data_IF_693315807519
#
_entry.id   IF_693315807519
#
_cell.length_a   1.000
_cell.length_b   1.000
_cell.length_c   1.000
_cell.angle_alpha   90.00
_cell.angle_beta   90.00
_cell.angle_gamma   90.00
#
_symmetry.space_group_name_H-M   'P 1'
#
loop_
_entity.id
_entity.type
_entity.pdbx_description
1 polymer ?
#
# COMPACT_ATOMS: atom_id res chain seq x y z
N UNK A 1 14.68 14.14 -52.40
CA UNK A 1 15.92 14.08 -51.86
C UNK A 1 16.32 12.51 -51.28
N UNK A 2 16.16 11.44 -51.87
CA UNK A 2 16.55 10.55 -51.08
C UNK A 2 17.72 10.14 -50.89
N UNK A 3 18.04 10.14 -49.29
CA UNK A 3 19.19 9.92 -48.54
C UNK A 3 19.51 8.52 -48.88
N UNK A 4 20.83 8.10 -49.32
CA UNK A 4 21.59 6.73 -49.92
C UNK A 4 21.86 6.33 -49.29
N UNK A 5 21.01 5.34 -48.24
CA UNK A 5 21.25 4.88 -46.57
C UNK A 5 22.41 3.70 -47.07
N UNK A 6 22.71 3.20 -48.22
CA UNK A 6 23.67 2.18 -48.26
C UNK A 6 25.03 2.82 -48.23
N UNK A 7 25.58 4.20 -48.72
CA UNK A 7 26.87 4.70 -48.26
C UNK A 7 26.97 4.92 -47.03
N UNK A 8 25.95 5.05 -45.89
CA UNK A 8 26.09 5.19 -44.45
C UNK A 8 26.50 3.91 -44.05
N UNK A 9 25.81 3.02 -44.00
CA UNK A 9 26.01 1.74 -43.49
C UNK A 9 27.80 0.84 -44.25
N UNK A 10 28.50 1.25 -45.67
CA UNK A 10 29.39 1.27 -46.13
C UNK A 10 30.42 2.16 -45.01
N UNK A 11 30.23 2.95 -44.23
CA UNK A 11 31.29 3.72 -44.05
C UNK A 11 31.19 3.24 -42.64
N UNK A 12 30.54 2.75 -41.60
CA UNK A 12 30.50 2.23 -40.73
C UNK A 12 31.35 1.13 -40.34
N UNK A 13 31.01 0.13 -41.27
CA UNK A 13 32.00 -0.96 -41.15
C UNK A 13 33.25 -0.81 -40.93
N UNK A 14 34.00 0.11 -41.34
CA UNK A 14 35.34 1.03 -42.02
C UNK A 14 35.78 1.39 -40.99
N UNK A 15 35.07 1.59 -39.67
CA UNK A 15 35.46 1.98 -38.76
C UNK A 15 36.20 1.23 -37.68
N UNK A 16 37.36 1.15 -37.68
CA UNK A 16 38.42 -0.17 -36.82
C UNK A 16 38.05 0.60 -35.33
N UNK A 17 37.53 -0.51 -34.40
CA UNK A 17 37.40 -0.82 -33.09
C UNK A 17 38.71 -0.76 -32.56
N UNK A 18 39.55 0.47 -31.70
CA UNK A 18 40.65 0.19 -31.18
C UNK A 18 40.13 -0.58 -29.89
N UNK A 19 41.47 -1.67 -29.82
CA UNK A 19 41.57 -3.14 -29.04
C UNK A 19 41.22 -2.52 -27.46
N UNK A 20 41.80 -1.09 -27.18
CA UNK A 20 42.04 -0.50 -26.08
C UNK A 20 40.17 -0.55 -25.53
N UNK A 21 39.23 -0.58 -26.33
CA UNK A 21 38.01 -1.05 -25.93
C UNK A 21 37.92 -2.39 -24.98
N UNK A 22 37.77 -3.21 -26.10
CA UNK A 22 37.85 -4.63 -25.83
C UNK A 22 38.43 -4.96 -24.52
N UNK A 23 39.67 -4.57 -24.58
CA UNK A 23 40.56 -4.57 -22.91
C UNK A 23 39.77 -3.52 -21.39
N UNK A 24 39.06 -2.51 -22.02
CA UNK A 24 38.28 -1.83 -21.27
C UNK A 24 37.13 -2.49 -21.01
N UNK A 25 36.50 -3.58 -21.50
CA UNK A 25 34.72 -4.31 -21.45
C UNK A 25 35.28 -5.75 -21.03
N UNK A 26 36.65 -6.22 -20.92
CA UNK A 26 36.88 -7.53 -20.74
C UNK A 26 37.00 -7.10 -18.75
N UNK A 27 37.86 -5.90 -18.77
CA UNK A 27 38.55 -5.82 -17.33
C UNK A 27 37.05 -5.19 -16.65
N UNK A 28 35.83 -4.32 -16.95
CA UNK A 28 34.53 -4.28 -16.73
C UNK A 28 33.82 -5.62 -16.10
N UNK A 29 33.88 -6.85 -17.32
CA UNK A 29 33.38 -7.82 -16.82
C UNK A 29 33.88 -8.89 -16.13
N UNK A 30 35.87 -8.64 -15.93
CA UNK A 30 36.56 -9.16 -14.37
C UNK A 30 36.09 -8.91 -13.18
N UNK A 31 36.10 -7.23 -13.06
CA UNK A 31 35.36 -6.73 -11.78
C UNK A 31 33.92 -7.42 -11.71
N UNK A 32 33.60 -7.49 -12.58
CA UNK A 32 31.99 -8.11 -12.20
C UNK A 32 32.06 -9.45 -11.64
N UNK A 33 32.49 -10.32 -12.12
CA UNK A 33 32.82 -11.48 -11.63
C UNK A 33 33.52 -11.35 -10.26
N UNK A 34 34.44 -10.71 -10.25
CA UNK A 34 35.33 -11.10 -9.12
C UNK A 34 34.68 -10.40 -7.77
N UNK A 35 33.47 -9.28 -7.90
CA UNK A 35 32.71 -8.75 -6.77
C UNK A 35 32.11 -10.35 -6.23
N UNK A 36 31.56 -11.28 -7.08
CA UNK A 36 30.17 -12.12 -6.21
C UNK A 36 30.82 -13.22 -5.61
N UNK A 37 32.38 -13.42 -5.47
CA UNK A 37 32.55 -14.46 -5.05
C UNK A 37 32.87 -14.31 -3.43
N UNK A 38 33.05 -13.53 -3.07
CA UNK A 38 33.27 -13.24 -1.49
C UNK A 38 32.55 -13.42 -0.27
N UNK A 39 31.49 -13.04 -0.47
CA UNK A 39 30.10 -12.44 0.42
C UNK A 39 29.24 -13.51 0.72
N UNK A 40 29.10 -14.41 0.42
CA UNK A 40 27.96 -15.83 0.65
C UNK A 40 27.77 -16.28 1.95
N UNK A 41 28.17 -16.35 3.07
CA UNK A 41 28.09 -17.11 4.21
C UNK A 41 27.74 -16.48 5.63
N UNK A 42 27.07 -15.16 5.26
CA UNK A 42 26.97 -14.24 6.90
C UNK A 42 25.72 -13.63 7.03
N UNK A 43 24.53 -13.62 6.22
CA UNK A 43 24.01 -12.47 5.38
C UNK A 43 22.23 -13.28 6.23
N UNK A 44 21.92 -13.83 6.68
CA UNK A 44 20.76 -14.61 7.29
C UNK A 44 20.65 -14.26 8.73
N UNK A 45 21.66 -14.45 9.66
CA UNK A 45 21.53 -13.89 11.12
C UNK A 45 21.41 -12.21 11.19
N UNK A 46 22.32 -12.04 10.63
CA UNK A 46 22.57 -10.54 10.05
C UNK A 46 21.59 -9.35 9.49
N UNK A 47 20.29 -9.59 9.18
CA UNK A 47 19.36 -8.76 8.66
C UNK A 47 18.53 -8.78 10.00
N UNK A 48 18.47 -10.01 10.75
CA UNK A 48 17.25 -9.48 11.97
C UNK A 48 18.19 -8.87 13.28
N UNK A 49 19.78 -9.40 13.48
CA UNK A 49 20.45 -8.76 13.94
C UNK A 49 20.50 -6.90 13.70
N UNK A 50 20.91 -6.63 12.14
CA UNK A 50 20.38 -5.10 11.83
C UNK A 50 19.55 -4.48 12.38
N UNK A 51 18.24 -5.71 11.85
CA UNK A 51 16.96 -4.54 12.55
C UNK A 51 16.94 -4.55 13.95
N UNK A 52 17.37 -5.54 14.74
CA UNK A 52 17.88 -5.38 16.28
C UNK A 52 18.44 -4.15 16.71
N UNK A 53 19.85 -4.16 16.07
CA UNK A 53 20.74 -2.74 16.46
C UNK A 53 19.46 -1.77 15.92
N UNK A 54 19.23 -1.25 14.53
CA UNK A 54 18.76 0.05 14.32
C UNK A 54 17.91 0.29 15.45
N UNK A 55 16.68 -0.50 16.14
CA UNK A 55 16.01 -0.15 16.80
C UNK A 55 16.78 0.53 18.25
N UNK A 56 18.16 0.65 18.35
CA UNK A 56 19.43 1.28 19.19
C UNK A 56 19.66 2.54 18.70
N UNK A 57 19.85 2.62 17.52
CA UNK A 57 20.42 3.83 16.59
C UNK A 57 19.67 4.38 15.90
N UNK A 58 18.69 4.47 16.39
CA UNK A 58 17.21 5.72 16.07
C UNK A 58 17.83 7.15 16.28
N UNK A 59 18.78 7.75 14.93
CA UNK A 59 18.00 9.34 15.59
C UNK A 59 16.59 9.88 15.04
N UNK A 60 16.01 9.37 16.29
CA UNK A 60 14.50 10.46 16.26
C UNK A 60 14.77 11.58 16.77
N UNK A 61 14.57 12.40 15.99
CA UNK A 61 14.78 13.78 16.19
C UNK A 61 12.99 14.07 17.08
N UNK A 62 13.53 14.26 18.52
CA UNK A 62 12.43 14.69 19.03
C UNK A 62 11.69 16.04 19.00
N UNK A 63 12.52 16.75 18.69
CA UNK A 63 12.12 17.59 18.59
C UNK A 63 11.45 18.20 17.24
N UNK A 64 11.61 17.35 16.18
CA UNK A 64 10.96 17.36 14.34
C UNK A 64 9.14 16.50 15.03
N UNK A 65 9.40 15.67 16.12
CA UNK A 65 8.00 15.24 16.33
C UNK A 65 7.09 15.93 16.95
N UNK A 66 7.54 16.63 18.30
CA UNK A 66 7.34 17.31 18.64
C UNK A 66 7.18 18.83 18.01
N UNK A 67 7.72 19.18 17.16
CA UNK A 67 7.36 20.44 16.23
C UNK A 67 5.95 19.70 15.39
N UNK A 68 5.69 18.39 15.15
CA UNK A 68 5.16 18.28 14.42
C UNK A 68 3.67 17.84 15.21
N UNK A 69 3.56 17.46 16.34
CA UNK A 69 2.99 17.64 17.70
C UNK A 69 2.03 18.40 18.14
N UNK A 70 3.46 19.56 18.11
CA UNK A 70 2.73 21.07 19.03
C UNK A 70 2.40 22.12 17.86
N UNK A 71 2.90 22.13 16.30
CA UNK A 71 2.70 22.72 15.27
C UNK A 71 1.15 22.53 14.60
N UNK A 72 0.81 21.10 15.12
CA UNK A 72 -0.68 20.47 15.06
C UNK A 72 -2.16 21.54 15.60
N UNK A 73 -1.54 22.43 15.95
CA UNK A 73 -3.34 23.35 15.79
C UNK A 73 -3.72 23.03 14.67
N UNK A 74 -4.47 22.53 14.53
CA UNK A 74 -5.24 21.63 13.30
C UNK A 74 -4.43 21.02 12.75
N UNK A 75 -3.36 19.85 12.52
CA UNK A 75 -3.22 18.79 11.50
C UNK A 75 -4.89 18.25 11.87
N UNK A 76 -5.83 18.17 10.91
CA UNK A 76 -6.72 17.58 9.85
C UNK A 76 -6.29 16.10 10.35
N UNK A 77 -7.33 14.94 10.94
CA UNK A 77 -6.68 13.61 10.58
C UNK A 77 -6.27 13.49 9.18
N UNK A 78 -5.15 13.07 9.06
CA UNK A 78 -4.84 12.53 7.51
C UNK A 78 -5.58 11.86 6.85
N UNK A 79 -6.00 10.65 7.38
CA UNK A 79 -6.88 9.86 7.36
C UNK A 79 -8.43 9.88 6.72
N UNK A 80 -8.70 11.48 7.72
CA UNK A 80 -10.14 11.73 7.35
C UNK A 80 -10.07 12.50 5.56
N UNK A 81 -9.31 11.66 5.15
CA UNK A 81 -9.61 12.71 4.03
C UNK A 81 -10.09 11.97 2.75
N UNK A 82 -10.24 10.62 3.43
CA UNK A 82 -11.10 9.97 2.22
C UNK A 82 -12.16 9.81 2.74
N UNK A 83 -13.15 11.10 3.30
CA UNK A 83 -14.06 11.28 3.36
C UNK A 83 -15.17 10.23 3.61
N UNK A 84 -15.07 8.84 4.49
CA UNK A 84 -15.46 7.53 4.83
C UNK A 84 -15.83 7.95 6.43
N UNK A 85 -17.12 7.33 6.10
CA UNK A 85 -18.03 7.74 7.76
C UNK A 85 -17.35 6.99 8.53
N UNK A 86 -17.16 4.95 8.12
CA UNK A 86 -16.82 4.12 8.72
C UNK A 86 -14.95 4.33 9.13
N UNK A 87 -14.67 5.08 8.52
CA UNK A 87 -12.96 5.99 8.73
C UNK A 87 -13.08 6.82 9.94
N UNK A 88 -14.12 7.53 9.90
CA UNK A 88 -14.39 9.23 10.87
C UNK A 88 -14.95 8.62 12.28
N UNK A 89 -15.65 7.41 11.85
CA UNK A 89 -16.20 6.90 13.08
C UNK A 89 -14.69 5.55 13.96
N UNK A 90 -14.28 5.10 13.21
CA UNK A 90 -13.29 4.61 13.76
C UNK A 90 -11.86 5.46 14.43
N UNK A 91 -11.72 6.78 13.91
CA UNK A 91 -11.02 7.70 14.90
C UNK A 91 -11.79 8.34 15.43
N UNK A 92 -13.13 8.27 16.09
CA UNK A 92 -13.86 9.26 17.33
C UNK A 92 -13.72 8.01 18.02
N UNK A 93 -13.59 6.36 17.84
CA UNK A 93 -13.47 5.87 18.88
C UNK A 93 -12.29 5.50 18.88
N UNK A 94 -11.35 6.12 18.74
CA UNK A 94 -9.56 5.74 18.98
C UNK A 94 -9.01 4.57 18.38
N UNK A 95 -9.59 4.12 17.39
CA UNK A 95 -9.30 2.78 16.41
C UNK A 95 -8.46 3.89 15.01
N UNK A 96 -7.62 4.34 15.27
CA UNK A 96 -6.84 5.60 14.44
C UNK A 96 -5.53 6.05 15.31
N UNK A 97 -4.33 5.26 15.64
CA UNK A 97 -2.85 5.84 16.12
C UNK A 97 -2.48 7.09 15.85
N UNK A 98 -2.50 8.08 16.96
CA UNK A 98 -1.20 9.47 16.49
C UNK A 98 -2.26 10.60 16.39
N UNK A 99 -3.53 10.16 17.03
CA UNK A 99 -4.88 11.52 17.03
C UNK A 99 -5.04 12.03 18.24
N UNK A 100 -5.39 13.14 18.36
CA UNK A 100 -5.76 14.05 20.09
C UNK A 100 -6.79 13.08 20.29
N UNK A 101 -7.64 11.67 20.41
CA UNK A 101 -7.96 11.14 21.01
C UNK A 101 -7.24 9.71 21.55
N UNK A 102 -5.94 9.29 20.40
CA UNK A 102 -5.09 8.73 20.92
C UNK A 102 -3.40 9.30 20.92
N UNK A 103 -3.53 10.04 21.57
CA UNK A 103 -1.88 10.71 21.70
C UNK A 103 -0.70 10.21 21.79
N UNK A 104 -0.98 8.37 22.73
CA UNK A 104 0.24 8.32 22.88
C UNK A 104 1.46 8.34 21.96
N UNK A 105 2.54 8.58 22.72
CA UNK A 105 4.26 8.84 21.55
C UNK A 105 4.08 8.54 20.29
N UNK A 106 3.19 8.93 19.71
CA UNK A 106 3.00 7.73 18.61
C UNK A 106 3.77 8.32 17.36
N UNK A 107 3.87 9.35 16.87
CA UNK A 107 4.77 10.16 15.77
C UNK A 107 5.98 9.62 16.01
N UNK A 108 6.68 9.19 15.15
CA UNK A 108 7.83 8.87 14.99
C UNK A 108 8.40 9.16 13.81
N UNK A 109 9.60 9.89 13.92
CA UNK A 109 10.11 10.24 12.82
C UNK A 109 11.89 10.06 12.78
N UNK A 110 12.18 9.70 11.50
CA UNK A 110 13.61 9.97 11.30
C UNK A 110 14.20 10.36 10.37
N UNK A 111 15.33 11.03 10.11
CA UNK A 111 16.09 12.01 9.32
C UNK A 111 17.20 10.93 8.68
N UNK A 112 16.87 11.06 7.18
CA UNK A 112 18.24 10.34 6.37
C UNK A 112 18.27 11.60 4.94
N UNK A 113 19.65 11.68 4.86
CA UNK A 113 19.91 12.47 3.41
C UNK A 113 19.23 13.90 3.55
N UNK A 114 18.46 14.09 4.62
CA UNK A 114 18.32 15.81 4.30
C UNK A 114 16.56 15.69 4.53
N UNK A 115 16.15 14.45 4.50
CA UNK A 115 14.61 14.12 4.25
C UNK A 115 14.40 13.70 5.73
N UNK A 116 13.12 14.57 6.20
CA UNK A 116 12.56 13.77 7.97
C UNK A 116 11.34 13.19 7.19
N UNK A 117 11.15 11.89 7.36
CA UNK A 117 10.03 10.84 7.46
C UNK A 117 9.24 11.06 8.63
N UNK A 118 7.90 10.97 8.66
CA UNK A 118 7.11 11.10 10.00
C UNK A 118 6.22 10.30 9.80
N UNK A 119 6.05 9.13 10.68
CA UNK A 119 4.40 8.62 10.69
C UNK A 119 3.71 9.25 11.05
N UNK A 120 2.25 9.79 11.20
CA UNK A 120 1.51 10.86 12.27
C UNK A 120 0.30 9.96 12.09
N UNK A 121 0.15 8.76 12.02
CA UNK A 121 -1.37 8.26 11.59
C UNK A 121 -0.93 6.52 11.54
N UNK A 122 -1.65 5.91 12.09
CA UNK A 122 -1.70 4.65 11.78
C UNK A 122 -2.74 3.75 12.05
N UNK A 123 -3.58 3.00 11.58
CA UNK A 123 -4.76 2.04 11.81
C UNK A 123 -4.35 0.67 11.13
N UNK A 124 -4.51 -0.52 12.03
CA UNK A 124 -4.58 -1.96 11.29
C UNK A 124 -5.88 -2.70 11.82
N UNK A 125 -6.53 -3.14 10.39
CA UNK A 125 -7.82 -3.43 11.00
C UNK A 125 -8.51 -4.41 9.92
N UNK A 126 -8.66 -6.02 10.30
CA UNK A 126 -9.17 -6.66 9.16
C UNK A 126 -8.30 -6.79 8.36
N UNK A 127 -8.78 -6.85 6.40
CA UNK A 127 -7.41 -6.68 5.85
C UNK A 127 -7.09 -5.33 5.45
N UNK A 128 -6.81 -4.23 5.93
CA UNK A 128 -6.52 -2.91 5.65
C UNK A 128 -5.60 -2.43 6.99
N UNK A 129 -4.68 -1.97 5.68
CA UNK A 129 -3.67 -0.69 6.86
C UNK A 129 -3.58 0.74 6.53
N UNK A 130 -3.99 1.68 7.11
CA UNK A 130 -3.80 2.89 6.84
C UNK A 130 -2.93 3.41 7.13
N UNK A 131 -1.87 3.78 6.95
CA UNK A 131 -0.82 4.81 7.36
C UNK A 131 -1.02 6.76 6.45
N UNK A 132 -1.19 7.32 7.63
CA UNK A 132 -0.68 8.74 7.34
C UNK A 132 0.72 9.65 7.23
N UNK A 133 0.92 10.21 6.41
CA UNK A 133 2.97 10.43 6.88
C UNK A 133 2.76 11.58 6.32
N UNK A 134 3.78 12.15 7.06
CA UNK A 134 4.46 13.69 6.41
C UNK A 134 6.20 13.48 5.97
N UNK A 135 6.76 13.77 5.02
CA UNK A 135 8.00 14.04 4.33
C UNK A 135 8.23 15.60 4.41
N UNK A 136 9.30 15.79 5.22
CA UNK A 136 9.76 17.31 5.46
C UNK A 136 11.18 17.44 4.31
N UNK A 137 11.34 18.14 3.67
CA UNK A 137 12.75 18.00 2.83
C UNK A 137 13.50 19.50 3.31
N UNK A 138 14.86 19.52 3.34
CA UNK A 138 15.80 20.33 3.83
C UNK A 138 16.04 21.03 2.08
N UNK A 139 16.38 22.22 2.79
CA UNK A 139 16.72 23.51 1.55
C UNK A 139 17.76 23.33 0.76
N UNK A 140 18.30 22.37 0.64
CA UNK A 140 18.73 21.85 -0.63
C UNK A 140 18.29 20.93 -1.83
N UNK A 141 16.97 20.69 -1.23
CA UNK A 141 16.03 20.28 -2.53
C UNK A 141 15.52 21.54 -2.70
N UNK A 142 15.21 22.80 -2.45
CA UNK A 142 14.43 23.85 -3.18
C UNK A 142 14.46 23.99 -4.36
N UNK A 143 14.94 22.74 -5.73
CA UNK A 143 14.74 22.67 -7.14
C UNK A 143 13.63 21.58 -7.40
N UNK A 144 13.18 20.83 -6.18
CA UNK A 144 12.20 19.93 -6.03
C UNK A 144 11.02 20.68 -6.12
N UNK A 145 9.89 19.87 -7.18
CA UNK A 145 8.45 20.47 -7.24
C UNK A 145 7.76 19.70 -6.13
N UNK A 146 8.17 18.64 -6.14
CA UNK A 146 7.53 17.76 -5.20
C UNK A 146 7.88 16.53 -5.26
N UNK A 147 7.82 15.67 -4.26
CA UNK A 147 8.34 14.41 -3.70
C UNK A 147 7.99 12.96 -3.52
N UNK A 148 7.99 12.45 -3.75
CA UNK A 148 6.94 10.80 -3.66
C UNK A 148 8.04 9.48 -3.26
N UNK A 149 7.68 8.82 -2.47
CA UNK A 149 8.38 7.70 -2.73
C UNK A 149 8.03 6.55 -3.70
N UNK A 150 9.05 5.69 -3.93
CA UNK A 150 9.26 4.74 -4.74
C UNK A 150 8.75 3.82 -4.20
N UNK A 151 9.91 3.40 -3.40
CA UNK A 151 9.80 1.90 -2.53
C UNK A 151 10.09 1.89 -1.14
N UNK A 152 9.52 0.92 -0.47
CA UNK A 152 8.75 1.15 0.99
C UNK A 152 8.93 -0.42 1.16
N UNK A 153 9.16 -1.04 2.42
CA UNK A 153 8.67 -2.08 3.16
C UNK A 153 7.85 -2.18 4.87
N UNK A 154 7.06 -2.85 4.66
CA UNK A 154 6.84 -3.19 6.18
C UNK A 154 7.20 -4.83 6.31
N UNK A 155 7.55 -5.00 7.91
CA UNK A 155 7.57 -5.86 8.40
C UNK A 155 7.10 -6.11 9.72
N UNK A 156 6.64 -7.20 10.25
CA UNK A 156 6.21 -7.46 11.61
C UNK A 156 7.52 -8.02 12.69
N UNK A 157 7.15 -7.85 13.58
CA UNK A 157 8.16 -8.47 14.47
C UNK A 157 8.26 -10.24 14.70
N UNK A 158 7.68 -10.22 13.71
CA UNK A 158 7.83 -12.13 13.59
C UNK A 158 8.70 -12.07 12.20
N UNK A 159 8.93 -10.91 11.55
CA UNK A 159 9.60 -11.14 10.28
C UNK A 159 8.72 -11.54 9.25
N UNK A 160 7.44 -11.56 9.47
CA UNK A 160 6.15 -11.61 8.19
C UNK A 160 6.25 -9.91 7.30
N UNK A 161 6.42 -10.22 6.33
CA UNK A 161 6.61 -9.19 5.01
C UNK A 161 5.04 -8.66 5.30
N UNK A 162 5.02 -7.62 5.53
CA UNK A 162 3.29 -7.40 5.35
C UNK A 162 3.09 -6.64 3.80
N UNK A 163 4.05 -5.47 3.91
CA UNK A 163 4.04 -5.03 1.94
C UNK A 163 5.00 -4.74 1.98
N UNK A 164 5.52 -5.00 0.60
CA UNK A 164 6.63 -4.27 -0.17
C UNK A 164 6.58 -4.14 -1.81
N UNK A 165 7.04 -2.59 -1.30
CA UNK A 165 6.94 -1.81 -2.83
C UNK A 165 8.10 -1.67 -3.49
N UNK A 166 9.34 -3.09 -3.50
CA UNK A 166 10.35 -2.23 -4.23
C UNK A 166 10.37 -2.98 -5.45
N UNK A 167 11.34 -2.58 -6.30
CA UNK A 167 10.90 -3.64 -7.57
C UNK A 167 10.85 -4.80 -8.04
N UNK A 168 10.42 -5.00 -8.38
CA UNK A 168 9.45 -6.25 -8.51
C UNK A 168 10.64 -7.36 -8.69
N UNK A 169 11.94 -6.92 -9.45
CA UNK A 169 13.00 -7.66 -10.01
C UNK A 169 13.94 -8.21 -9.03
N UNK A 170 13.97 -7.29 -7.84
CA UNK A 170 14.51 -7.58 -6.45
C UNK A 170 13.72 -8.50 -5.56
N UNK A 171 12.51 -8.15 -5.53
CA UNK A 171 11.70 -9.01 -4.47
C UNK A 171 11.85 -10.33 -5.39
N UNK A 172 11.59 -10.19 -7.19
CA UNK A 172 11.57 -11.69 -7.36
C UNK A 172 13.03 -12.81 -7.15
N UNK A 173 13.59 -11.77 -7.42
CA UNK A 173 15.41 -12.83 -6.95
C UNK A 173 15.10 -12.71 -5.12
N UNK A 174 14.80 -12.60 -4.09
CA UNK A 174 14.34 -12.87 -2.91
C UNK A 174 13.59 -14.24 -2.70
N UNK A 175 12.45 -14.41 -3.50
CA UNK A 175 11.72 -14.98 -3.51
C UNK A 175 12.36 -16.29 -3.99
N UNK A 176 12.73 -16.32 -5.30
CA UNK A 176 13.50 -17.06 -5.87
C UNK A 176 14.38 -17.94 -4.94
N UNK A 177 15.44 -17.49 -4.07
CA UNK A 177 16.20 -17.77 -3.28
C UNK A 177 15.74 -18.60 -1.83
N UNK A 178 14.64 -17.90 -1.44
CA UNK A 178 13.60 -18.10 -0.76
C UNK A 178 12.46 -19.81 -0.37
N UNK A 179 12.19 -20.23 -1.95
CA UNK A 179 11.40 -20.67 -2.41
C UNK A 179 10.25 -20.28 -1.49
N UNK A 180 9.71 -19.40 -2.18
CA UNK A 180 8.40 -18.52 -1.39
C UNK A 180 7.77 -18.49 -2.70
N UNK A 181 6.85 -18.77 -2.46
CA UNK A 181 5.24 -18.47 -3.65
C UNK A 181 5.13 -17.00 -3.14
N UNK A 182 5.22 -16.07 -5.10
CA UNK A 182 4.55 -15.22 -4.53
C UNK A 182 3.40 -14.39 -4.27
N UNK A 183 2.37 -15.01 -4.10
CA UNK A 183 0.85 -14.74 -3.48
C UNK A 183 0.52 -15.38 -1.94
N UNK A 184 1.96 -15.70 -0.98
CA UNK A 184 2.00 -15.59 -0.10
C UNK A 184 3.24 -15.05 0.32
N UNK A 185 3.88 -13.81 -0.40
CA UNK A 185 5.01 -13.22 0.17
C UNK A 185 4.93 -12.34 1.26
N UNK A 186 3.67 -11.38 0.31
CA UNK A 186 3.19 -9.81 1.05
C UNK A 186 2.11 -10.04 1.55
N UNK A 187 1.58 -10.01 2.47
CA UNK A 187 0.10 -10.68 3.21
C UNK A 187 -0.69 -8.79 2.70
N UNK A 188 -0.38 -7.69 2.42
CA UNK A 188 -1.15 -6.53 1.77
C UNK A 188 -0.69 -6.99 0.12
N UNK A 189 -1.53 -6.71 -0.85
CA UNK A 189 -1.06 -6.93 -1.87
C UNK A 189 -1.63 -5.76 -2.74
N UNK A 190 -2.03 -4.83 -2.54
CA UNK A 190 -2.73 -3.51 -2.91
C UNK A 190 -2.52 -2.38 -2.30
N UNK A 191 -1.71 -1.40 -2.98
CA UNK A 191 -1.98 0.06 -2.80
C UNK A 191 -2.26 1.10 -3.22
N UNK A 192 -3.10 2.14 -2.63
CA UNK A 192 -3.87 3.31 -2.86
C UNK A 192 -2.97 4.29 -1.88
N UNK A 193 -2.84 5.66 -2.56
CA UNK A 193 -2.05 6.44 -2.69
C UNK A 193 -2.82 7.75 -2.65
N UNK A 194 -2.69 8.86 -1.54
CA UNK A 194 -3.53 9.77 -1.77
C UNK A 194 -2.71 11.09 -1.54
N UNK A 195 -2.65 12.35 -1.85
CA UNK A 195 -1.44 13.60 -1.99
C UNK A 195 -2.87 14.36 -0.65
N UNK A 196 -2.13 14.97 0.07
CA UNK A 196 -3.02 15.13 0.92
C UNK A 196 -3.34 16.81 0.93
N UNK A 197 -1.81 17.50 0.48
CA UNK A 197 -2.02 18.81 0.41
C UNK A 197 -1.71 19.32 -1.29
N UNK A 198 -1.63 18.57 -2.08
CA UNK A 198 -0.89 18.47 -3.60
C UNK A 198 -0.67 20.08 -4.12
N UNK A 199 0.79 20.06 -4.72
CA UNK A 199 1.00 21.62 -4.99
C UNK A 199 1.80 21.87 -3.28
N UNK A 200 1.63 21.89 -2.44
CA UNK A 200 2.29 22.39 -1.24
C UNK A 200 3.77 22.42 -1.17
N UNK A 201 4.31 21.42 -1.69
CA UNK A 201 5.81 20.73 -1.54
C UNK A 201 6.69 21.99 -2.15
N UNK A 202 6.69 22.66 -3.17
CA UNK A 202 7.13 23.45 -3.28
C UNK A 202 7.49 24.68 -2.96
N UNK A 203 6.41 25.13 -1.95
CA UNK A 203 7.05 26.17 -0.90
C UNK A 203 6.75 25.81 0.39
N UNK A 204 6.37 24.94 1.43
CA UNK A 204 6.72 24.07 2.45
C UNK A 204 7.64 23.44 2.50
N UNK A 205 8.43 22.48 1.36
CA UNK A 205 9.43 21.57 1.78
C UNK A 205 8.20 20.53 2.51
N UNK A 206 7.39 20.57 2.99
CA UNK A 206 6.63 19.80 3.44
C UNK A 206 5.57 18.90 2.48
N UNK A 207 5.29 17.57 2.53
CA UNK A 207 4.63 16.64 1.50
C UNK A 207 3.92 15.80 3.13
N UNK A 208 2.50 15.51 3.10
CA UNK A 208 1.54 15.05 3.82
C UNK A 208 0.91 14.03 2.52
N UNK A 209 0.78 12.94 3.09
CA UNK A 209 0.22 11.95 2.17
C UNK A 209 -0.11 10.37 2.84
N UNK A 210 -1.12 9.65 2.50
CA UNK A 210 -2.01 8.62 3.22
C UNK A 210 -1.85 7.54 2.17
N UNK A 211 -1.35 6.13 2.98
CA UNK A 211 -1.27 4.84 1.59
C UNK A 211 -2.01 4.65 3.09
N UNK A 212 -2.95 3.48 1.88
CA UNK A 212 -4.06 2.21 2.30
C UNK A 212 -3.29 1.03 1.28
N UNK A 213 -3.19 0.11 2.36
CA UNK A 213 -2.81 -1.31 1.93
C UNK A 213 -4.29 -1.97 2.41
N UNK A 214 -4.14 -2.54 1.25
CA UNK A 214 -5.76 -3.82 1.07
C UNK A 214 -4.48 -5.29 1.21
N UNK A 215 -5.38 -6.07 1.23
CA UNK A 215 -5.00 -7.77 1.21
C UNK A 215 -6.21 -8.57 0.57
N UNK A 216 -6.30 -8.93 -0.22
CA UNK A 216 -7.55 -9.96 -1.13
C UNK A 216 -7.98 -11.10 -0.16
N UNK A 217 -6.95 -11.34 0.86
CA UNK A 217 -7.65 -12.34 1.76
C UNK A 217 -8.36 -11.53 2.63
N UNK A 218 -9.28 -12.38 3.78
CA UNK A 218 -10.33 -11.61 4.54
C UNK A 218 -10.28 -11.21 5.62
N UNK A 219 -8.91 -11.68 6.47
CA UNK A 219 -8.37 -10.86 7.60
C UNK A 219 -7.04 -11.35 7.89
N UNK A 220 -6.05 -10.64 8.39
CA UNK A 220 -4.29 -11.55 9.10
C UNK A 220 -4.83 -12.10 10.08
N UNK A 221 -3.59 -13.46 10.33
CA UNK A 221 -3.98 -14.67 10.93
C UNK A 221 -3.71 -13.88 12.80
N UNK A 222 -3.26 -12.44 12.48
CA UNK A 222 -2.78 -11.98 13.76
C UNK A 222 -2.43 -10.50 13.43
N UNK A 223 -3.14 -10.06 14.17
CA UNK A 223 -2.06 -8.46 14.11
C UNK A 223 -1.13 -8.41 14.98
N UNK A 224 0.40 -8.01 14.68
CA UNK A 224 1.41 -7.87 15.07
C UNK A 224 1.59 -7.00 16.33
N UNK A 225 2.87 -7.15 17.21
CA UNK A 225 2.46 -6.15 18.50
C UNK A 225 3.61 -4.86 17.88
N UNK A 226 4.32 -4.89 17.17
CA UNK A 226 4.88 -3.67 16.38
C UNK A 226 4.77 -4.51 14.43
N UNK A 227 5.44 -2.96 14.01
CA UNK A 227 5.79 -3.34 12.42
C UNK A 227 6.57 -2.30 12.31
N UNK A 228 7.55 -2.84 11.74
CA UNK A 228 8.91 -2.02 10.87
C UNK A 228 8.76 -1.28 9.82
N UNK A 229 8.45 0.46 9.24
CA UNK A 229 8.60 0.76 8.35
C UNK A 229 9.71 1.01 7.72
N UNK A 230 10.26 0.30 6.65
CA UNK A 230 11.38 1.06 5.66
C UNK A 230 10.85 1.69 4.49
N UNK A 231 11.60 2.78 4.19
CA UNK A 231 11.59 3.38 3.30
C UNK A 231 13.08 3.60 2.64
N UNK A 232 13.13 2.82 1.27
CA UNK A 232 14.28 2.96 0.73
C UNK A 232 15.07 4.10 -0.18
N UNK A 233 13.75 5.03 -1.03
CA UNK A 233 14.33 5.77 -1.84
C UNK A 233 13.15 7.10 -1.87
N UNK A 234 13.21 7.82 -2.49
CA UNK A 234 12.19 9.33 -2.48
C UNK A 234 12.77 9.82 -4.16
N UNK A 235 11.80 10.46 -4.60
CA UNK A 235 11.79 11.05 -6.08
C UNK A 235 11.37 12.22 -6.69
N UNK A 236 11.46 13.32 -7.11
CA UNK A 236 11.14 14.29 -7.35
C UNK A 236 9.67 14.76 -8.28
N UNK A 237 8.98 13.36 -7.92
CA UNK A 237 7.22 13.08 -8.75
C UNK A 237 7.38 13.32 -10.17
N UNK A 238 8.54 13.68 -11.14
CA UNK A 238 8.58 13.84 -12.30
C UNK A 238 7.86 12.04 -13.29
N UNK A 239 8.57 11.50 -12.82
CA UNK A 239 8.29 9.94 -13.44
C UNK A 239 8.68 8.75 -12.07
N UNK A 240 7.73 8.22 -12.39
CA UNK A 240 8.73 6.55 -11.30
C UNK A 240 9.35 6.37 -11.75
N UNK A 241 10.80 6.09 -10.92
CA UNK A 241 11.92 5.23 -11.11
C UNK A 241 12.24 4.07 -11.89
N UNK A 242 11.52 3.15 -11.12
CA UNK A 242 11.04 1.60 -12.17
C UNK A 242 10.21 1.95 -13.52
N UNK A 243 9.41 3.15 -13.86
CA UNK A 243 8.72 3.29 -15.20
C UNK A 243 9.77 3.64 -15.57
N UNK A 244 10.50 4.78 -15.35
CA UNK A 244 11.69 5.24 -16.03
C UNK A 244 12.92 3.86 -16.62
N UNK A 245 13.07 3.57 -15.73
CA UNK A 245 14.09 2.39 -15.90
C UNK A 245 13.71 1.34 -16.90
N UNK A 246 12.22 0.83 -17.41
CA UNK A 246 11.70 0.06 -18.31
C UNK A 246 11.31 0.82 -19.17
N UNK A 247 11.39 1.95 -19.69
CA UNK A 247 11.04 2.92 -20.67
C UNK A 247 12.06 2.48 -21.79
N UNK A 248 12.13 2.14 -23.16
CA UNK A 248 12.78 2.27 -24.54
C UNK A 248 13.27 3.75 -24.35
N UNK A 249 14.68 3.66 -25.37
CA UNK A 249 15.35 4.63 -25.86
C UNK A 249 14.56 5.50 -25.89
N UNK A 250 13.97 5.84 -27.37
CA UNK A 250 13.18 6.68 -27.67
C UNK A 250 12.46 7.61 -26.61
N UNK A 251 11.57 6.60 -26.12
CA UNK A 251 10.67 7.44 -24.59
C UNK A 251 11.58 8.46 -23.30
N UNK A 252 13.13 7.74 -23.18
CA UNK A 252 13.60 8.52 -22.18
C UNK A 252 14.21 10.13 -23.09
N UNK A 253 14.10 9.81 -24.47
CA UNK A 253 14.87 11.37 -24.90
C UNK A 253 13.87 12.42 -24.69
N UNK A 254 12.58 11.93 -24.81
CA UNK A 254 11.73 12.51 -24.51
C UNK A 254 10.83 12.68 -23.20
N UNK A 255 11.13 12.10 -21.70
CA UNK A 255 10.90 12.18 -20.23
C UNK A 255 12.44 12.87 -19.41
N UNK A 256 11.95 13.37 -18.70
CA UNK A 256 13.05 13.76 -17.70
C UNK A 256 13.19 12.85 -16.74
N UNK A 257 14.80 12.51 -16.63
CA UNK A 257 15.14 11.39 -15.42
C UNK A 257 14.86 11.62 -14.44
N UNK A 258 13.83 10.70 -13.79
CA UNK A 258 13.88 11.38 -11.84
C UNK A 258 14.66 11.60 -11.32
N UNK A 259 15.11 12.16 -10.56
CA UNK A 259 15.90 12.86 -9.18
C UNK A 259 15.33 11.66 -8.25
N UNK A 260 16.58 10.76 -7.79
CA UNK A 260 16.46 10.07 -6.88
C UNK A 260 17.29 10.12 -5.60
N UNK A 261 17.08 10.04 -4.27
CA UNK A 261 17.63 9.87 -3.51
C UNK A 261 17.47 8.73 -2.84
N UNK A 262 18.77 7.73 -2.59
CA UNK A 262 17.97 6.95 -2.01
C UNK A 262 19.10 6.83 -0.78
N UNK A 263 18.46 6.28 0.74
CA UNK A 263 18.23 6.63 1.91
C UNK A 263 18.07 5.21 3.05
N UNK A 264 17.83 5.45 3.88
CA UNK A 264 17.95 4.72 5.23
C UNK A 264 16.59 5.12 5.80
N UNK A 265 15.29 5.22 6.03
CA UNK A 265 14.56 6.12 6.89
C UNK A 265 13.54 4.10 7.22
N UNK A 266 13.94 4.34 8.65
CA UNK A 266 13.17 2.70 9.38
C UNK A 266 12.66 3.61 10.31
N UNK A 267 11.29 3.24 10.65
CA UNK A 267 10.74 3.78 11.19
C UNK A 267 9.79 2.38 12.55
N UNK A 268 9.75 2.66 13.71
CA UNK A 268 9.38 1.23 14.35
C UNK A 268 7.67 1.45 15.25
N UNK A 269 6.90 1.28 14.55
CA UNK A 269 5.77 1.25 15.13
C UNK A 269 5.03 0.46 16.17
N UNK A 270 5.07 0.82 17.06
CA UNK A 270 4.32 -0.37 18.82
C UNK A 270 2.91 -0.01 18.11
N UNK A 271 2.13 -1.53 17.81
CA UNK A 271 0.48 -1.32 17.87
C UNK A 271 -0.01 -1.45 18.99
N UNK A 272 -1.26 -0.70 19.16
CA UNK A 272 -1.72 -0.68 20.26
C UNK A 272 -2.76 -2.02 20.70
N UNK A 273 -2.82 -2.23 21.55
CA UNK A 273 -3.62 -3.68 21.65
C UNK A 273 -4.88 -3.50 21.40
N UNK A 274 -5.56 -2.34 21.59
CA UNK A 274 -7.23 -2.14 21.04
C UNK A 274 -7.31 -3.13 19.63
N UNK A 275 -6.04 -2.76 18.90
CA UNK A 275 -6.05 -3.07 17.34
C UNK A 275 -6.35 -4.97 17.39
N UNK A 276 -5.40 -5.24 18.50
CA UNK A 276 -5.38 -6.96 18.89
C UNK A 276 -6.80 -7.47 19.46
N UNK A 277 -6.79 -6.37 20.12
CA UNK A 277 -8.44 -7.10 20.75
C UNK A 277 -9.60 -6.92 20.69
N UNK A 278 -9.72 -5.71 19.21
CA UNK A 278 -10.32 -5.61 18.11
C UNK A 278 -11.62 -6.98 18.00
N UNK A 279 -12.58 -7.57 18.25
CA UNK A 279 -13.68 -8.27 17.88
C UNK A 279 -13.99 -8.52 16.25
N UNK A 280 -13.79 -9.12 15.40
CA UNK A 280 -14.52 -9.39 14.55
C UNK A 280 -15.88 -9.52 14.75
N UNK A 281 -16.55 -8.98 13.63
CA UNK A 281 -18.23 -8.85 14.19
C UNK A 281 -18.91 -9.63 12.75
N UNK A 282 -19.04 -10.94 12.34
CA UNK A 282 -19.25 -11.67 11.35
C UNK A 282 -20.99 -11.65 11.16
N UNK A 283 -21.04 -11.62 9.97
CA UNK A 283 -22.65 -11.52 9.78
C UNK A 283 -22.41 -12.79 8.38
N UNK A 284 -23.57 -13.57 8.49
CA UNK A 284 -24.35 -14.23 7.15
C UNK A 284 -25.46 -14.18 6.32
N UNK A 285 -25.91 -14.59 5.69
CA UNK A 285 -27.09 -14.93 4.79
C UNK A 285 -28.25 -15.22 5.99
N UNK A 286 -29.16 -14.39 6.38
CA UNK A 286 -30.44 -14.90 7.19
C UNK A 286 -31.36 -15.70 6.54
N UNK A 287 -31.12 -17.09 6.45
CA UNK A 287 -31.91 -18.05 6.01
C UNK A 287 -33.21 -18.23 6.27
N UNK A 288 -34.19 -17.39 6.89
CA UNK A 288 -35.23 -17.72 7.52
C UNK A 288 -36.03 -16.07 6.73
N UNK A 289 -34.95 -15.28 5.73
CA UNK A 289 -36.06 -14.46 4.48
C UNK A 289 -35.53 -15.34 3.36
N UNK A 290 -36.49 -16.00 2.89
CA UNK A 290 -36.73 -16.68 2.11
C UNK A 290 -36.81 -16.03 0.47
N UNK A 291 -36.13 -15.01 0.45
CA UNK A 291 -35.77 -14.10 -0.92
C UNK A 291 -34.57 -13.97 -1.33
N UNK A 292 -34.03 -14.52 -2.56
CA UNK A 292 -33.24 -14.63 -3.38
C UNK A 292 -32.11 -15.82 -3.46
N UNK A 293 -32.92 -16.52 -3.91
CA UNK A 293 -31.88 -18.09 -4.09
C UNK A 293 -30.73 -18.22 -4.85
N UNK A 294 -31.05 -17.26 -5.66
CA UNK A 294 -29.83 -17.24 -6.55
C UNK A 294 -28.24 -16.36 -6.09
N UNK A 295 -28.12 -15.86 -4.99
CA UNK A 295 -27.03 -15.24 -4.51
C UNK A 295 -26.52 -15.70 -3.20
N UNK A 296 -25.27 -16.10 -3.15
CA UNK A 296 -24.87 -17.23 -2.01
C UNK A 296 -23.89 -15.87 -1.23
N UNK A 297 -24.31 -15.57 0.00
CA UNK A 297 -22.91 -14.81 0.65
C UNK A 297 -22.19 -15.73 1.85
N UNK A 298 -21.09 -15.54 1.44
CA UNK A 298 -20.12 -16.39 2.06
C UNK A 298 -20.01 -15.85 3.89
N UNK A 299 -19.50 -14.22 3.54
CA UNK A 299 -19.53 -13.84 4.80
C UNK A 299 -19.70 -12.26 4.58
N UNK A 300 -20.22 -11.22 5.28
CA UNK A 300 -19.86 -10.05 5.67
C UNK A 300 -18.93 -9.59 6.98
N UNK A 301 -17.77 -8.92 6.97
CA UNK A 301 -17.11 -9.04 7.87
C UNK A 301 -17.11 -7.61 8.47
N UNK A 302 -17.21 -7.10 9.80
CA UNK A 302 -17.24 -5.48 10.17
C UNK A 302 -15.96 -5.92 10.77
N UNK A 303 -14.99 -4.91 10.71
CA UNK A 303 -13.73 -4.54 11.39
C UNK A 303 -14.11 -3.00 11.78
N UNK A 304 -13.23 -2.75 12.64
CA UNK A 304 -13.29 -1.12 13.47
C UNK A 304 -12.92 0.11 12.13
N UNK A 305 -12.27 -0.15 10.67
CA UNK A 305 -12.12 0.59 9.59
C UNK A 305 -12.52 0.38 8.68
N UNK A 306 -12.91 -0.97 8.40
CA UNK A 306 -13.70 -1.38 6.90
C UNK A 306 -14.56 -2.53 7.72
N UNK A 307 -15.62 -2.49 6.37
CA UNK A 307 -16.16 -3.73 6.49
C UNK A 307 -15.91 -4.64 5.18
N UNK A 308 -16.11 -6.11 5.12
CA UNK A 308 -15.67 -6.58 3.73
C UNK A 308 -17.08 -7.51 3.66
N UNK A 309 -17.44 -7.51 2.26
CA UNK A 309 -18.09 -8.93 2.63
C UNK A 309 -17.76 -9.48 0.84
N UNK A 310 -17.57 -11.09 0.93
CA UNK A 310 -17.37 -12.12 -0.05
C UNK A 310 -18.58 -12.85 -0.46
N UNK A 311 -19.68 -12.56 -1.64
CA UNK A 311 -20.65 -13.16 -2.44
C UNK A 311 -20.74 -14.14 -3.59
N UNK A 312 -21.60 -15.08 -3.85
CA UNK A 312 -21.65 -15.28 -5.61
C UNK A 312 -22.68 -14.92 -5.90
N UNK A 313 -22.66 -14.23 -7.55
CA UNK A 313 -23.77 -14.07 -8.02
C UNK A 313 -23.96 -15.03 -9.40
N UNK A 314 -25.10 -15.44 -9.96
CA UNK A 314 -24.99 -16.22 -11.27
C UNK A 314 -23.78 -15.24 -12.38
N UNK A 315 -23.07 -15.91 -13.33
CA UNK A 315 -22.68 -15.18 -14.50
C UNK A 315 -23.49 -14.69 -15.48
N UNK A 316 -24.43 -14.34 -15.46
CA UNK A 316 -25.27 -13.92 -16.11
C UNK A 316 -26.07 -12.62 -15.73
N UNK A 317 -25.91 -12.52 -14.49
CA UNK A 317 -25.74 -11.42 -13.37
C UNK A 317 -24.25 -10.09 -13.48
N UNK A 318 -25.63 -8.77 -13.99
CA UNK A 318 -23.82 -7.78 -13.60
C UNK A 318 -24.30 -7.21 -12.47
N UNK A 319 -23.46 -6.74 -11.56
CA UNK A 319 -23.43 -6.45 -10.24
C UNK A 319 -23.22 -4.77 -10.52
N UNK A 320 -24.04 -3.48 -10.49
CA UNK A 320 -23.63 -2.15 -11.28
C UNK A 320 -23.53 -1.96 -9.59
N UNK A 321 -23.97 -1.63 -8.76
CA UNK A 321 -23.85 -0.97 -7.28
C UNK A 321 -24.06 -2.03 -5.93
N UNK A 322 -23.48 -2.12 -4.93
CA UNK A 322 -23.33 -2.95 -3.75
C UNK A 322 -23.27 -1.88 -2.32
N UNK A 323 -23.85 -2.25 -1.79
CA UNK A 323 -23.96 -1.38 -0.26
C UNK A 323 -24.33 -2.01 0.95
N UNK A 324 -23.82 -1.65 2.14
CA UNK A 324 -25.29 -2.11 3.07
C UNK A 324 -25.77 -1.03 3.64
N UNK A 325 -26.85 -1.60 4.15
CA UNK A 325 -27.88 -0.67 5.10
C UNK A 325 -28.45 -1.23 5.88
N UNK A 326 -28.91 -0.43 7.43
CA UNK A 326 -29.36 -1.08 8.27
C UNK A 326 -30.61 -0.49 8.97
N UNK A 327 -31.08 -0.90 10.03
CA UNK A 327 -32.87 -1.13 10.32
C UNK A 327 -33.02 0.69 9.80
N UNK A 328 -32.24 1.42 10.42
CA UNK A 328 -33.05 2.93 9.82
C UNK A 328 -32.73 3.25 8.47
N UNK A 329 -31.95 2.56 7.41
CA UNK A 329 -31.64 3.09 6.18
C UNK A 329 -30.76 4.04 6.33
N UNK A 330 -29.81 3.59 7.04
CA UNK A 330 -28.73 4.44 6.35
C UNK A 330 -27.62 3.46 5.97
N UNK A 331 -27.25 4.38 4.94
CA UNK A 331 -26.28 3.55 3.52
C UNK A 331 -25.07 4.06 3.65
N UNK A 332 -24.04 2.80 3.72
CA UNK A 332 -22.85 2.36 4.13
C UNK A 332 -21.91 2.08 2.46
N UNK A 333 -22.17 2.94 2.12
CA UNK A 333 -21.23 2.94 0.56
C UNK A 333 -19.76 1.61 0.74
N UNK A 334 -19.94 0.75 -0.64
CA UNK A 334 -18.96 0.41 -1.50
C UNK A 334 -17.73 1.58 -1.72
N UNK A 335 -16.62 1.10 -1.05
CA UNK A 335 -14.88 1.39 -2.04
C UNK A 335 -14.48 0.82 -2.91
N UNK A 336 -14.26 -0.21 -2.31
CA UNK A 336 -13.39 -1.33 -3.29
C UNK A 336 -13.99 -2.26 -3.97
N UNK A 337 -13.66 -3.01 -5.06
CA UNK A 337 -14.73 -4.08 -5.64
C UNK A 337 -13.85 -5.07 -6.45
N UNK A 338 -14.13 -5.95 -6.52
CA UNK A 338 -13.23 -7.43 -7.36
C UNK A 338 -14.51 -8.35 -7.63
N UNK A 339 -14.40 -8.51 -9.02
CA UNK A 339 -14.76 -9.38 -9.39
C UNK A 339 -14.43 -10.98 -10.14
N UNK A 340 -14.38 -11.81 -9.88
CA UNK A 340 -13.60 -12.79 -10.67
C UNK A 340 -14.27 -14.28 -10.50
N UNK A 341 -14.29 -14.39 -12.31
CA UNK A 341 -14.84 -16.06 -12.57
C UNK A 341 -14.39 -17.06 -11.56
N UNK A 342 -15.56 -18.21 -11.02
CA UNK A 342 -15.24 -19.22 -10.34
C UNK A 342 -15.00 -20.39 -10.79
N UNK A 343 -13.93 -20.64 -11.57
CA UNK A 343 -13.51 -22.03 -12.19
C UNK A 343 -13.71 -23.25 -12.27
N UNK A 344 -14.83 -23.76 -13.54
CA UNK A 344 -15.53 -24.74 -13.70
C UNK A 344 -17.40 -24.38 -13.19
N UNK A 345 -17.44 -22.93 -12.50
CA UNK A 345 -18.72 -22.82 -12.04
C UNK A 345 -19.73 -22.07 -12.87
N UNK A 346 -21.18 -21.94 -12.95
CA UNK A 346 -21.82 -20.60 -13.47
C UNK A 346 -21.97 -19.58 -12.35
N UNK A 347 -20.52 -19.48 -11.63
CA UNK A 347 -20.81 -17.97 -10.49
C UNK A 347 -19.93 -17.01 -11.16
N UNK A 348 -19.95 -15.91 -10.46
CA UNK A 348 -18.47 -15.13 -10.40
C UNK A 348 -18.78 -14.53 -8.50
N UNK A 349 -17.83 -14.46 -8.61
CA UNK A 349 -17.29 -14.26 -7.23
C UNK A 349 -17.38 -12.67 -7.40
N UNK A 350 -17.78 -12.36 -6.18
CA UNK A 350 -17.77 -10.60 -5.79
C UNK A 350 -17.15 -10.19 -4.30
N UNK A 351 -16.20 -9.96 -4.49
CA UNK A 351 -15.80 -8.86 -2.90
C UNK A 351 -15.77 -7.73 -2.98
N UNK A 352 -15.76 -7.36 -1.78
CA UNK A 352 -16.21 -5.75 -1.40
C UNK A 352 -15.72 -5.15 -0.53
N UNK A 353 -15.60 -4.12 -0.32
CA UNK A 353 -15.16 -3.13 0.83
C UNK A 353 -16.04 -2.67 1.10
N UNK A 354 -16.54 -1.83 2.68
CA UNK A 354 -17.55 -0.83 2.63
C UNK A 354 -17.55 -0.41 3.93
N UNK A 355 -17.74 1.44 3.66
CA UNK A 355 -17.69 2.16 5.35
C UNK A 355 -17.76 1.27 6.08
N UNK A 356 -17.21 0.99 7.41
CA UNK A 356 -17.64 0.65 8.51
C UNK A 356 -18.66 0.70 9.20
N UNK A 357 -19.67 0.30 9.99
CA UNK A 357 -20.60 0.29 10.91
C UNK A 357 -20.03 -0.51 12.10
N UNK A 358 -19.07 -0.82 11.90
CA UNK A 358 -18.80 -1.55 13.68
C UNK A 358 -19.04 -0.95 14.67
N UNK A 359 -18.98 0.52 15.08
CA UNK A 359 -19.72 0.92 16.16
C UNK A 359 -21.26 1.27 16.16
N UNK A 360 -21.57 1.19 15.24
CA UNK A 360 -23.21 1.61 14.88
C UNK A 360 -23.55 0.82 15.86
N UNK A 361 -24.74 0.53 17.11
CA UNK A 361 -25.93 0.16 17.40
C UNK A 361 -27.37 -0.34 16.09
N UNK A 362 -26.86 -1.18 15.26
CA UNK A 362 -27.86 -1.47 14.53
C UNK A 362 -28.71 -2.84 15.16
N UNK A 363 -30.10 -3.18 14.49
CA UNK A 363 -31.23 -3.97 14.85
C UNK A 363 -30.96 -4.85 13.37
N UNK A 364 -30.72 -4.78 12.47
CA UNK A 364 -30.76 -5.45 11.47
C UNK A 364 -29.76 -4.98 10.38
N UNK A 365 -29.08 -5.30 9.39
CA UNK A 365 -28.49 -5.76 8.94
C UNK A 365 -28.46 -6.00 7.08
N UNK A 366 -28.45 -5.28 6.15
CA UNK A 366 -28.55 -5.62 4.65
C UNK A 366 -27.78 -5.50 3.96
N UNK A 367 -27.18 -6.39 3.16
CA UNK A 367 -26.80 -6.41 2.12
C UNK A 367 -27.54 -5.87 0.70
N UNK A 368 -27.14 -4.87 -0.09
CA UNK A 368 -28.28 -4.21 -0.62
C UNK A 368 -27.02 -4.41 -2.12
N UNK A 369 -27.92 -5.04 -3.46
CA UNK A 369 -26.78 -5.32 -4.02
C UNK A 369 -27.88 -4.82 -5.71
N UNK A 370 -27.48 -3.68 -6.59
CA UNK A 370 -28.24 -3.32 -7.83
C UNK A 370 -27.78 -3.64 -8.35
N UNK A 371 -28.08 -4.67 -9.65
CA UNK A 371 -28.08 -5.16 -10.81
C UNK A 371 -28.94 -5.78 -11.86
N UNK A 372 -28.11 -6.20 -13.12
CA UNK A 372 -29.61 -6.55 -13.98
C UNK A 372 -28.72 -8.49 -13.42
N UNK A 373 -30.29 -8.91 -14.28
CA UNK A 373 -30.58 -10.51 -14.16
C UNK A 373 -31.42 -10.81 -15.02
N UNK A 374 -30.47 -11.36 -16.21
CA UNK A 374 -31.21 -11.84 -17.63
C UNK A 374 -31.76 -10.57 -18.58
N UNK A 375 -30.68 -9.22 -18.03
CA UNK A 375 -30.93 -7.95 -19.12
C UNK A 375 -31.88 -7.20 -18.26
N UNK A 376 -32.83 -7.72 -17.17
CA UNK A 376 -33.68 -6.68 -16.27
C UNK A 376 -33.27 -6.28 -15.20
N UNK A 377 -33.33 -5.07 -15.02
CA UNK A 377 -33.01 -4.14 -13.62
C UNK A 377 -33.86 -4.69 -12.46
N UNK A 378 -32.62 -5.46 -11.46
CA UNK A 378 -33.23 -5.98 -10.41
C UNK A 378 -32.50 -5.96 -8.97
N UNK A 379 -32.97 -5.28 -7.64
CA UNK A 379 -32.56 -4.77 -6.57
C UNK A 379 -33.00 -6.46 -5.78
N UNK A 380 -31.56 -6.57 -4.77
CA UNK A 380 -31.44 -7.91 -4.18
C UNK A 380 -31.34 -6.68 -2.71
N UNK A 381 -32.08 -7.33 -1.57
CA UNK A 381 -31.69 -6.57 -0.65
C UNK A 381 -32.33 -7.88 0.18
N UNK A 382 -31.00 -8.54 0.53
CA UNK A 382 -30.85 -9.35 1.30
C UNK A 382 -30.32 -9.40 2.77
N UNK A 383 -31.44 -9.79 3.58
CA UNK A 383 -31.19 -9.89 5.05
C UNK A 383 -29.75 -10.44 6.00
N UNK A 384 -29.26 -10.21 6.84
CA UNK A 384 -28.19 -10.64 7.27
C UNK A 384 -28.34 -11.14 8.73
N UNK A 385 -27.61 -12.10 9.01
CA UNK A 385 -27.72 -12.24 11.03
C UNK A 385 -26.27 -12.39 11.41
N UNK A 386 -25.70 -11.60 12.84
CA UNK A 386 -25.14 -11.99 13.37
C UNK A 386 -24.54 -13.18 13.20
N UNK A 387 -23.57 -13.93 12.96
CA UNK A 387 -22.85 -15.61 13.42
C UNK A 387 -22.81 -15.84 15.06
#
# INVERSE_FOLDING_TARGET
>A
MDYDKKSFREKLELIEVPEEVDLVIDEAIKRAKNRHKNNFLKATGVLAAIFALCVFLNKTSPVFAEYVSDTSQGVKNLISHFKDKGIDNAIENGYVQGTAKNKNDFSKSVEDKGLTVTIDQFAISGNEILIGYTVKADSKYNDWEDISCNSFQMIDNKGRILVDTRDWDDIAKDLTKKNINTRDYAVYNSLYYMDVDKGSFNKSRVKKGIFQFSADKTKIAEIPDSITIKFYDFYDNTIQPNMYKKMKFFDKLIHKAPKVINGNWILNIKVDDKFKNAKEINYIKDTNVDENSSINIEYVNLYPTVANAKFLVPINMSVNDVYLEDDNGNKYKCGARGRRPVENSNFCEETSAFESLYFEKISKLYLVIKGKEDNKEKDFKIALKKK
#
